data_IF_433456766838
#
_entry.id   IF_433456766838
#
_cell.length_a   1.000
_cell.length_b   1.000
_cell.length_c   1.000
_cell.angle_alpha   90.00
_cell.angle_beta   90.00
_cell.angle_gamma   90.00
#
_symmetry.space_group_name_H-M   'P 1'
#
loop_
_entity.id
_entity.type
_entity.pdbx_description
1 polymer ?
#
# COMPACT_ATOMS: atom_id res chain seq x y z
N UNK A 1 23.21 4.49 17.34
CA UNK A 1 22.79 2.93 16.90
C UNK A 1 23.15 3.64 15.50
N UNK A 2 23.58 3.67 14.46
CA UNK A 2 23.64 4.12 12.66
C UNK A 2 22.36 3.38 12.34
N UNK A 3 21.62 4.28 11.20
CA UNK A 3 20.24 4.15 10.71
C UNK A 3 20.70 4.72 9.22
N UNK A 4 20.13 4.20 8.27
CA UNK A 4 19.91 4.72 7.02
C UNK A 4 18.94 5.07 6.40
N UNK A 5 18.38 6.52 6.38
CA UNK A 5 17.62 7.38 6.28
C UNK A 5 17.08 8.03 4.47
N UNK A 6 16.51 6.87 4.08
CA UNK A 6 15.86 6.70 3.09
C UNK A 6 14.66 8.26 2.71
N UNK A 7 14.47 9.01 2.25
CA UNK A 7 14.07 9.73 2.32
C UNK A 7 13.78 10.57 1.30
N UNK A 8 11.90 10.61 0.82
CA UNK A 8 11.24 11.45 -0.65
C UNK A 8 11.21 12.69 -0.42
N UNK A 9 12.14 14.13 -0.54
CA UNK A 9 11.67 15.10 -0.70
C UNK A 9 10.30 15.29 -1.12
N UNK A 10 9.74 14.72 -1.85
CA UNK A 10 8.42 15.25 -2.54
C UNK A 10 7.09 14.24 -2.08
N UNK A 11 7.34 13.73 -1.01
CA UNK A 11 6.35 13.11 -0.37
C UNK A 11 5.26 14.29 0.50
N UNK A 12 4.28 14.17 0.26
CA UNK A 12 3.37 15.37 1.12
C UNK A 12 3.19 16.26 0.73
N UNK A 13 3.06 17.56 1.80
CA UNK A 13 3.39 18.96 0.83
C UNK A 13 4.94 19.74 1.03
N UNK A 14 6.05 18.68 0.90
CA UNK A 14 7.33 18.54 0.97
C UNK A 14 7.68 19.32 2.35
N UNK A 15 7.18 19.24 3.53
CA UNK A 15 7.35 19.96 5.25
C UNK A 15 8.65 19.46 5.98
N UNK A 16 9.04 18.43 5.28
CA UNK A 16 9.75 17.69 5.91
C UNK A 16 11.17 17.56 4.94
N UNK A 17 12.13 18.27 5.32
CA UNK A 17 13.84 18.20 4.48
C UNK A 17 14.98 17.71 5.25
N UNK A 18 15.67 17.02 4.42
CA UNK A 18 16.44 16.23 4.89
C UNK A 18 17.20 16.20 6.29
N UNK A 19 17.54 17.53 6.37
CA UNK A 19 17.92 18.24 7.99
C UNK A 19 17.39 18.21 8.76
N UNK A 20 15.91 18.18 8.96
CA UNK A 20 14.95 18.43 9.93
C UNK A 20 14.92 17.03 10.49
N UNK A 21 14.88 15.65 9.26
CA UNK A 21 14.50 14.53 9.59
C UNK A 21 15.96 13.70 10.36
N UNK A 22 17.23 14.36 9.82
CA UNK A 22 18.17 14.30 10.88
C UNK A 22 18.68 14.29 11.72
N UNK A 23 18.13 15.51 12.33
CA UNK A 23 18.32 16.58 13.55
C UNK A 23 17.33 15.80 14.40
N UNK A 24 15.83 15.11 14.11
CA UNK A 24 15.20 14.61 14.92
C UNK A 24 15.71 13.41 15.04
N UNK A 25 16.73 12.29 14.61
CA UNK A 25 16.81 11.23 14.37
C UNK A 25 18.13 11.19 15.36
N UNK A 26 19.32 12.23 15.34
CA UNK A 26 20.23 12.90 16.15
C UNK A 26 19.55 12.85 17.29
N UNK A 27 18.59 13.76 17.71
CA UNK A 27 17.97 14.06 19.14
C UNK A 27 17.39 12.85 19.56
N UNK A 28 17.20 12.02 19.23
CA UNK A 28 16.29 10.79 19.48
C UNK A 28 17.60 9.65 19.65
N UNK A 29 19.15 9.92 19.79
CA UNK A 29 20.23 8.87 19.76
C UNK A 29 20.44 8.18 18.84
N UNK A 30 20.12 8.46 17.25
CA UNK A 30 20.58 7.39 16.26
C UNK A 30 21.70 8.37 15.88
N UNK A 31 22.53 7.70 15.13
CA UNK A 31 23.24 8.49 14.05
C UNK A 31 23.04 7.89 12.24
N UNK A 32 22.26 8.83 11.58
CA UNK A 32 21.48 9.00 10.41
C UNK A 32 22.59 9.17 9.30
N UNK A 33 22.46 8.17 8.00
CA UNK A 33 23.20 8.50 7.09
C UNK A 33 21.86 8.73 6.09
N UNK A 34 21.72 9.66 5.57
CA UNK A 34 20.75 9.78 4.16
C UNK A 34 21.09 9.16 2.81
N UNK A 35 20.11 8.63 2.99
CA UNK A 35 20.06 7.95 1.16
C UNK A 35 19.25 8.09 0.14
N UNK A 36 19.40 8.62 -1.27
CA UNK A 36 18.71 8.57 -1.92
C UNK A 36 17.59 7.72 -2.52
N UNK A 37 16.70 8.05 -2.79
CA UNK A 37 15.05 7.09 -3.07
C UNK A 37 15.37 7.10 -4.50
N UNK A 38 16.04 7.74 -5.42
CA UNK A 38 15.82 8.09 -6.65
C UNK A 38 17.03 7.01 -7.50
N UNK A 39 16.32 6.49 -8.53
CA UNK A 39 17.39 5.52 -9.57
C UNK A 39 18.49 4.96 -9.21
N UNK A 40 19.75 5.00 -9.66
CA UNK A 40 20.76 4.19 -9.56
C UNK A 40 21.16 4.13 -8.07
N UNK A 41 21.33 5.34 -7.38
CA UNK A 41 21.67 6.05 -5.79
C UNK A 41 20.78 5.27 -4.71
N UNK A 42 19.32 4.93 -5.08
CA UNK A 42 18.34 3.66 -4.34
C UNK A 42 19.05 2.54 -4.01
N UNK A 43 19.26 2.21 -5.59
CA UNK A 43 19.28 0.66 -5.59
C UNK A 43 20.69 0.27 -4.80
N UNK A 44 21.92 1.10 -4.77
CA UNK A 44 23.52 1.19 -4.43
C UNK A 44 22.88 1.78 -2.41
N UNK A 45 22.37 1.97 -2.41
CA UNK A 45 21.64 2.23 -0.90
C UNK A 45 21.36 1.12 -0.37
N UNK A 46 20.37 0.60 -1.04
CA UNK A 46 19.86 -0.65 -0.55
C UNK A 46 20.85 -2.35 -0.71
N UNK A 47 21.91 -1.67 -1.24
CA UNK A 47 22.81 -2.63 -1.39
C UNK A 47 23.58 -3.59 0.04
N UNK A 48 23.70 -2.36 0.92
CA UNK A 48 24.31 -3.00 2.32
C UNK A 48 24.01 -1.30 3.44
N UNK A 49 22.46 -1.64 3.34
CA UNK A 49 21.96 -0.47 4.70
C UNK A 49 22.31 -0.85 6.01
N UNK A 50 22.33 0.22 6.67
CA UNK A 50 22.65 -0.21 8.04
C UNK A 50 21.07 -1.28 8.76
N UNK A 51 21.56 -1.82 9.60
CA UNK A 51 20.43 -2.91 10.08
C UNK A 51 19.15 -2.32 10.43
N UNK A 52 19.14 -0.79 10.66
CA UNK A 52 17.60 -0.11 10.85
C UNK A 52 17.69 0.72 9.51
N UNK A 53 16.37 0.84 9.24
CA UNK A 53 16.42 1.78 7.79
C UNK A 53 15.44 2.37 8.77
N UNK A 54 15.10 4.12 8.19
CA UNK A 54 14.23 4.70 8.80
C UNK A 54 13.62 5.17 7.12
N UNK A 55 12.48 5.45 6.78
CA UNK A 55 12.17 5.58 5.31
C UNK A 55 11.21 6.65 5.50
N UNK A 56 11.38 7.62 5.47
CA UNK A 56 10.12 9.20 5.30
C UNK A 56 9.78 9.25 3.96
N UNK A 57 8.73 9.13 3.98
CA UNK A 57 8.27 9.36 2.34
C UNK A 57 6.25 8.71 2.56
N UNK A 58 5.71 8.73 2.03
CA UNK A 58 4.19 8.06 1.31
C UNK A 58 4.28 6.90 1.20
N UNK A 59 3.16 6.46 1.03
CA UNK A 59 3.09 4.73 0.45
C UNK A 59 3.86 4.03 -0.67
N UNK A 60 4.17 4.63 -1.89
CA UNK A 60 5.49 4.18 -2.51
C UNK A 60 6.18 3.89 -2.59
N UNK A 61 6.69 5.32 -1.33
CA UNK A 61 8.11 5.17 -1.10
C UNK A 61 8.05 3.99 -0.06
N UNK A 62 7.79 3.64 1.04
CA UNK A 62 7.36 2.75 1.82
C UNK A 62 7.23 1.59 1.39
N UNK A 63 6.81 1.50 0.34
CA UNK A 63 6.23 -0.15 -0.72
C UNK A 63 7.41 -0.47 -1.58
N UNK A 64 8.24 0.68 -1.68
CA UNK A 64 9.22 0.31 -2.94
C UNK A 64 10.57 -0.28 -1.66
N UNK A 65 10.77 0.31 -0.11
CA UNK A 65 11.80 0.03 0.24
C UNK A 65 11.78 -1.22 1.14
N UNK A 66 10.31 -1.65 1.15
CA UNK A 66 9.80 -2.57 1.98
C UNK A 66 10.17 -3.82 1.15
N UNK A 67 9.26 -3.63 -0.23
CA UNK A 67 9.85 -4.61 -1.34
C UNK A 67 11.07 -5.11 -1.21
N UNK A 68 12.43 -4.23 -1.64
CA UNK A 68 13.63 -4.31 -1.90
C UNK A 68 14.41 -5.07 -0.65
N UNK A 69 13.47 -5.27 0.45
CA UNK A 69 14.16 -5.23 1.87
C UNK A 69 13.67 -6.35 2.21
N UNK A 70 12.88 -7.23 1.80
CA UNK A 70 12.15 -8.58 1.68
C UNK A 70 13.34 -9.62 1.90
N UNK A 71 12.77 -10.27 2.59
CA UNK A 71 13.59 -11.63 3.05
C UNK A 71 15.05 -11.31 3.77
N UNK A 72 15.20 -10.37 3.90
CA UNK A 72 16.83 -9.45 4.48
C UNK A 72 17.00 -9.26 5.79
N UNK A 73 17.43 -9.25 6.69
CA UNK A 73 17.17 -9.26 8.51
C UNK A 73 17.55 -7.67 8.92
N UNK A 74 16.37 -6.76 8.02
CA UNK A 74 16.75 -5.32 8.34
C UNK A 74 15.26 -5.26 9.19
N UNK A 75 15.27 -4.35 10.23
CA UNK A 75 14.67 -3.36 10.80
C UNK A 75 14.33 -2.42 10.08
N UNK A 76 12.61 -2.02 9.60
CA UNK A 76 12.19 -0.51 9.09
C UNK A 76 11.36 0.37 10.34
N UNK A 77 11.85 1.62 10.06
CA UNK A 77 11.01 2.80 10.75
C UNK A 77 10.44 3.43 9.83
N UNK A 78 9.21 3.46 9.65
CA UNK A 78 8.15 4.43 8.82
C UNK A 78 7.89 5.81 9.38
N UNK A 79 8.60 6.86 8.71
CA UNK A 79 8.20 8.13 9.15
C UNK A 79 7.51 8.36 7.87
N UNK A 80 5.60 8.85 8.53
CA UNK A 80 4.56 9.20 7.34
C UNK A 80 5.06 10.76 7.02
N UNK A 81 5.20 10.77 5.96
CA UNK A 81 5.73 12.08 5.26
C UNK A 81 4.66 12.10 4.13
N UNK A 82 4.08 11.05 3.91
CA UNK A 82 3.06 11.52 2.82
C UNK A 82 1.42 11.91 2.84
N UNK A 83 1.16 11.80 1.93
CA UNK A 83 -0.55 12.23 1.76
C UNK A 83 -1.34 11.49 2.05
N UNK A 84 -1.26 10.33 1.93
CA UNK A 84 -2.33 9.42 2.57
C UNK A 84 -1.64 8.22 3.50
N UNK A 85 -0.80 7.57 3.58
CA UNK A 85 0.28 7.29 4.61
C UNK A 85 -0.64 5.67 5.12
N UNK A 86 -1.62 5.04 4.61
CA UNK A 86 -2.19 4.20 4.33
C UNK A 86 -1.48 2.87 5.06
N UNK A 87 0.05 2.53 4.76
CA UNK A 87 0.91 1.39 5.02
C UNK A 87 0.76 2.17 6.62
N UNK A 88 1.79 3.18 6.85
CA UNK A 88 2.17 3.57 8.49
C UNK A 88 0.65 3.33 9.56
N UNK A 89 -0.43 4.44 9.02
CA UNK A 89 -1.65 4.00 9.94
C UNK A 89 -2.66 2.73 9.82
N UNK A 90 -2.38 1.59 8.50
CA UNK A 90 -2.07 0.01 8.84
C UNK A 90 -1.60 -0.70 10.03
N UNK A 91 -0.26 0.12 10.51
CA UNK A 91 0.65 -0.29 11.74
C UNK A 91 0.40 0.24 12.77
N UNK A 92 -0.41 1.48 12.96
CA UNK A 92 -0.58 1.88 14.23
C UNK A 92 -0.38 3.17 14.35
N UNK A 93 1.13 3.84 12.91
CA UNK A 93 1.84 4.50 13.46
C UNK A 93 1.00 5.96 12.12
N UNK A 94 0.15 7.11 13.74
CA UNK A 94 -0.68 7.93 13.21
C UNK A 94 -0.12 9.50 13.42
N UNK A 95 0.92 8.96 14.82
CA UNK A 95 1.10 10.54 14.88
C UNK A 95 2.24 11.20 13.56
N UNK A 96 2.36 12.44 13.79
CA UNK A 96 3.18 13.11 13.20
C UNK A 96 4.91 12.64 13.30
N UNK A 97 5.57 13.15 12.03
CA UNK A 97 6.56 12.47 11.73
C UNK A 97 8.19 12.83 13.28
N UNK A 98 7.71 14.17 13.91
CA UNK A 98 8.26 14.45 14.86
C UNK A 98 8.29 13.65 16.46
N UNK A 99 7.04 12.82 16.26
CA UNK A 99 6.37 11.84 17.34
C UNK A 99 6.86 10.87 17.34
N UNK A 100 7.17 10.23 15.90
CA UNK A 100 6.70 8.93 15.51
C UNK A 100 8.97 8.77 15.96
N UNK A 101 9.13 9.46 15.34
CA UNK A 101 10.63 9.58 15.73
C UNK A 101 11.37 9.73 16.97
N UNK A 102 11.06 10.65 17.79
CA UNK A 102 10.92 10.16 19.55
C UNK A 102 10.45 9.40 20.51
N UNK A 103 9.61 8.12 19.68
CA UNK A 103 9.32 7.65 19.99
C UNK A 103 10.05 6.17 19.65
N UNK A 104 11.11 6.06 18.97
CA UNK A 104 11.96 4.65 18.16
C UNK A 104 12.53 3.61 19.16
N UNK A 105 12.65 4.91 20.49
CA UNK A 105 13.64 3.83 21.05
C UNK A 105 12.67 3.00 22.07
N UNK A 106 11.73 3.42 22.17
CA UNK A 106 10.18 2.39 22.57
C UNK A 106 9.72 1.32 22.04
N UNK A 107 9.89 1.57 20.55
CA UNK A 107 8.89 0.86 19.52
C UNK A 107 9.09 0.00 19.77
N UNK A 108 8.34 -1.20 19.66
CA UNK A 108 7.96 -2.57 19.36
C UNK A 108 8.55 -3.07 17.92
N UNK A 109 9.28 -4.14 17.43
CA UNK A 109 8.67 -4.95 16.70
C UNK A 109 7.80 -5.50 16.30
N UNK A 110 7.44 -5.60 14.81
CA UNK A 110 6.28 -5.55 13.92
C UNK A 110 6.41 -6.93 12.75
N UNK A 111 5.29 -7.80 12.78
CA UNK A 111 5.74 -8.17 11.77
C UNK A 111 5.09 -7.43 10.52
N UNK A 112 5.18 -7.04 9.53
CA UNK A 112 4.97 -7.03 8.08
C UNK A 112 4.77 -8.01 6.92
N UNK A 113 3.72 -8.38 6.45
CA UNK A 113 3.66 -9.94 5.36
C UNK A 113 3.50 -8.68 4.46
N UNK A 114 4.02 -9.38 3.48
CA UNK A 114 4.26 -8.66 2.31
C UNK A 114 3.49 -9.96 0.98
N UNK A 115 2.35 -8.97 0.23
CA UNK A 115 1.75 -10.05 -0.77
C UNK A 115 2.47 -10.11 -1.95
N UNK A 116 2.04 -11.65 -2.62
CA UNK A 116 2.99 -11.64 -3.80
C UNK A 116 1.83 -11.76 -5.45
N UNK A 117 1.95 -11.12 -6.15
CA UNK A 117 1.19 -11.71 -7.04
C UNK A 117 2.29 -12.79 -7.95
N UNK A 118 1.62 -13.69 -8.59
CA UNK A 118 2.26 -14.58 -9.66
C UNK A 118 1.67 -14.96 -10.83
N UNK A 119 2.47 -14.75 -11.95
CA UNK A 119 2.29 -15.27 -13.31
C UNK A 119 2.92 -16.26 -13.78
N UNK A 120 2.96 -17.09 -14.76
CA UNK A 120 3.70 -17.88 -15.46
C UNK A 120 5.15 -17.74 -15.02
N UNK A 121 5.64 -16.81 -15.92
CA UNK A 121 7.08 -16.44 -15.39
C UNK A 121 7.86 -15.27 -15.38
N UNK A 122 6.74 -14.71 -13.85
CA UNK A 122 6.80 -13.55 -13.53
C UNK A 122 6.03 -13.44 -11.87
N UNK A 123 7.03 -12.54 -11.14
CA UNK A 123 6.27 -12.39 -9.55
C UNK A 123 6.39 -10.92 -9.22
N UNK A 124 5.47 -10.44 -8.51
CA UNK A 124 5.38 -9.07 -8.45
C UNK A 124 5.08 -8.78 -6.34
N UNK A 125 5.92 -8.70 -5.72
CA UNK A 125 5.36 -8.36 -4.22
C UNK A 125 4.71 -7.34 -3.91
N UNK A 126 3.80 -7.51 -3.34
CA UNK A 126 2.77 -5.91 -2.68
C UNK A 126 2.64 -6.10 -1.32
N UNK A 127 2.50 -4.50 -1.04
CA UNK A 127 2.55 -4.35 0.47
C UNK A 127 0.98 -3.47 0.85
N UNK A 128 0.46 -2.87 -0.36
CA UNK A 128 -1.22 -2.32 -0.15
C UNK A 128 -2.09 -3.57 -0.39
N UNK A 129 -2.31 -3.91 -1.60
CA UNK A 129 -3.35 -4.22 -2.55
C UNK A 129 -3.07 -5.11 -3.67
N UNK A 130 -3.09 -5.40 -4.86
CA UNK A 130 -3.89 -6.22 -5.91
C UNK A 130 -4.86 -5.90 -6.77
N UNK A 131 -5.49 -5.32 -7.59
CA UNK A 131 -6.58 -5.62 -8.34
C UNK A 131 -7.04 -5.05 -9.23
N UNK A 132 -8.11 -5.48 -9.81
CA UNK A 132 -8.87 -5.44 -11.00
C UNK A 132 -9.78 -4.08 -11.04
N UNK A 133 -10.05 -3.85 -11.87
CA UNK A 133 -11.38 -2.85 -12.41
C UNK A 133 -11.14 -1.12 -12.36
N UNK A 134 -12.02 -0.12 -11.48
CA UNK A 134 -11.75 1.01 -11.29
C UNK A 134 -11.03 1.42 -10.63
N UNK A 135 -10.19 0.72 -9.90
CA UNK A 135 -9.23 1.55 -8.89
C UNK A 135 -7.43 1.47 -10.09
N UNK A 136 -7.27 0.10 -10.53
CA UNK A 136 -6.03 -0.31 -11.67
C UNK A 136 -6.77 0.95 -12.64
N UNK A 137 -7.83 1.55 -13.20
CA UNK A 137 -8.34 2.42 -14.15
C UNK A 137 -7.59 3.68 -13.92
N UNK A 138 -8.09 4.11 -12.16
CA UNK A 138 -7.63 5.49 -12.06
C UNK A 138 -6.62 5.48 -11.66
N UNK A 139 -5.58 4.42 -11.66
CA UNK A 139 -4.00 4.61 -11.62
C UNK A 139 -3.07 4.68 -12.85
N UNK A 140 -3.92 3.77 -13.65
CA UNK A 140 -3.48 3.97 -14.88
C UNK A 140 -3.32 5.54 -15.54
N UNK A 141 -4.76 6.40 -15.20
CA UNK A 141 -4.93 7.62 -15.60
C UNK A 141 -3.80 8.22 -14.96
N UNK A 142 -3.28 7.73 -13.63
CA UNK A 142 -2.65 9.02 -12.72
C UNK A 142 -0.86 8.96 -13.26
N UNK A 143 -0.95 8.05 -14.13
CA UNK A 143 0.73 8.27 -14.64
C UNK A 143 1.27 9.24 -15.58
N UNK A 144 1.85 10.01 -14.77
CA UNK A 144 2.26 11.06 -15.59
C UNK A 144 1.33 12.38 -14.96
N UNK A 145 0.20 12.55 -14.50
CA UNK A 145 -0.11 13.82 -13.83
C UNK A 145 0.35 14.45 -13.00
N UNK A 146 0.70 15.36 -12.69
CA UNK A 146 1.69 16.53 -12.37
C UNK A 146 0.59 17.42 -11.37
N UNK A 147 0.14 16.76 -10.52
CA UNK A 147 -0.67 17.33 -9.64
C UNK A 147 -0.27 17.59 -8.27
N UNK A 148 0.09 18.96 -7.55
CA UNK A 148 0.19 18.89 -6.61
C UNK A 148 -0.77 20.20 -5.53
N UNK A 149 -1.39 19.45 -4.26
CA UNK A 149 -2.57 20.51 -3.80
C UNK A 149 -3.06 20.22 -3.32
N UNK A 150 -3.53 20.64 -2.08
CA UNK A 150 -4.39 20.04 -0.53
C UNK A 150 -5.51 19.55 -0.88
N UNK A 151 -6.21 19.35 -2.71
CA UNK A 151 -7.46 18.99 -2.41
C UNK A 151 -6.93 17.22 -3.32
N UNK A 152 -5.75 16.90 -3.39
CA UNK A 152 -5.78 16.03 -4.39
C UNK A 152 -6.56 14.29 -3.91
N UNK A 153 -6.84 14.65 -2.61
CA UNK A 153 -7.13 13.57 -2.11
C UNK A 153 -8.79 13.59 -2.42
N UNK A 154 -9.36 14.67 -2.51
CA UNK A 154 -10.76 14.62 -3.07
C UNK A 154 -10.94 14.79 -4.11
N UNK A 155 -9.81 15.43 -5.42
CA UNK A 155 -9.80 14.95 -6.94
C UNK A 155 -9.98 13.59 -7.05
N UNK A 156 -8.93 12.78 -6.76
CA UNK A 156 -8.66 11.23 -6.86
C UNK A 156 -9.97 10.51 -6.32
N UNK A 157 -10.78 11.08 -5.67
CA UNK A 157 -12.33 10.41 -5.06
C UNK A 157 -13.19 10.33 -6.24
N UNK A 158 -13.17 11.51 -6.84
CA UNK A 158 -14.15 12.28 -7.94
C UNK A 158 -13.80 11.77 -8.97
N UNK A 159 -12.75 11.34 -9.46
CA UNK A 159 -12.00 10.56 -10.77
C UNK A 159 -12.51 9.05 -10.81
N UNK A 160 -11.90 8.49 -9.13
CA UNK A 160 -12.99 7.32 -9.09
C UNK A 160 -14.02 7.14 -9.36
N UNK A 161 -15.18 7.95 -8.34
CA UNK A 161 -16.74 8.27 -8.83
C UNK A 161 -16.83 8.09 -10.16
N UNK A 162 -16.12 9.32 -11.31
CA UNK A 162 -16.39 8.82 -12.23
C UNK A 162 -16.40 8.02 -13.21
N UNK A 163 -15.27 6.92 -12.75
CA UNK A 163 -15.10 5.82 -13.64
C UNK A 163 -15.76 4.66 -13.12
N UNK A 164 -16.70 4.27 -11.71
CA UNK A 164 -16.88 3.62 -11.47
C UNK A 164 -18.69 4.01 -11.82
N UNK A 165 -18.94 5.06 -12.11
CA UNK A 165 -20.40 5.19 -12.94
C UNK A 165 -20.36 4.82 -14.42
N UNK A 166 -19.22 4.76 -14.92
CA UNK A 166 -19.17 4.15 -16.53
C UNK A 166 -18.22 2.67 -16.34
N UNK A 167 -17.72 2.15 -15.87
CA UNK A 167 -17.55 0.89 -15.70
C UNK A 167 -18.17 -0.31 -16.28
N UNK A 168 -18.07 -1.08 -16.88
CA UNK A 168 -18.84 -2.34 -17.16
C UNK A 168 -18.38 -3.11 -16.09
N UNK A 169 -19.03 -4.55 -16.40
CA UNK A 169 -18.88 -5.14 -15.10
C UNK A 169 -17.60 -6.19 -15.92
N UNK A 170 -16.85 -7.11 -14.63
CA UNK A 170 -15.61 -7.23 -14.80
C UNK A 170 -15.73 -8.80 -15.95
N UNK A 171 -15.00 -8.82 -17.11
CA UNK A 171 -14.70 -10.24 -17.45
C UNK A 171 -13.59 -10.66 -16.45
N UNK A 172 -13.67 -11.32 -16.17
CA UNK A 172 -12.49 -12.27 -15.37
C UNK A 172 -13.40 -13.49 -14.14
N UNK A 173 -12.47 -14.71 -14.57
CA UNK A 173 -12.42 -15.34 -13.58
C UNK A 173 -12.01 -15.47 -12.35
N UNK A 174 -12.71 -15.72 -11.34
CA UNK A 174 -11.74 -15.82 -9.87
C UNK A 174 -12.42 -16.90 -9.11
N UNK A 175 -11.14 -17.35 -8.20
CA UNK A 175 -11.08 -18.45 -7.78
C UNK A 175 -10.86 -18.10 -6.08
N UNK A 176 -11.15 -18.38 -5.03
CA UNK A 176 -10.85 -17.81 -3.37
C UNK A 176 -10.82 -19.27 -3.14
N UNK A 177 -9.58 -19.42 -2.64
CA UNK A 177 -9.14 -21.06 -1.99
C UNK A 177 -10.06 -22.38 -2.70
N UNK A 178 -10.01 -21.86 -3.78
CA UNK A 178 -10.47 -23.37 -4.51
C UNK A 178 -12.19 -23.40 -4.81
N UNK A 179 -12.72 -22.09 -4.50
CA UNK A 179 -14.08 -21.81 -4.37
C UNK A 179 -14.48 -20.69 -5.86
N UNK A 180 -15.09 -20.68 -6.74
CA UNK A 180 -15.03 -20.11 -8.06
C UNK A 180 -15.90 -18.85 -7.26
N UNK A 181 -15.64 -17.71 -7.34
CA UNK A 181 -16.72 -16.22 -6.97
C UNK A 181 -17.32 -16.31 -8.27
N UNK A 182 -18.52 -16.03 -7.95
CA UNK A 182 -19.99 -16.31 -8.79
C UNK A 182 -20.89 -14.91 -8.99
N UNK A 183 -20.61 -14.14 -10.02
CA UNK A 183 -21.55 -12.70 -10.22
C UNK A 183 -20.96 -11.83 -10.89
N UNK A 184 -22.13 -10.71 -11.23
CA UNK A 184 -21.42 -9.31 -11.92
C UNK A 184 -21.05 -8.63 -10.67
N UNK A 185 -19.70 -8.42 -11.27
CA UNK A 185 -19.03 -7.21 -10.32
C UNK A 185 -18.12 -6.58 -10.85
N UNK A 186 -17.72 -5.46 -10.42
CA UNK A 186 -17.63 -3.94 -11.20
C UNK A 186 -15.82 -3.77 -10.74
N UNK A 187 -15.62 -4.63 -9.89
CA UNK A 187 -14.22 -4.19 -8.97
C UNK A 187 -13.73 -4.95 -7.89
N UNK A 188 -12.56 -6.01 -7.95
CA UNK A 188 -12.14 -6.71 -6.92
C UNK A 188 -10.77 -6.24 -6.47
N UNK A 189 -10.60 -6.18 -5.47
CA UNK A 189 -9.49 -6.13 -4.65
C UNK A 189 -8.78 -7.09 -3.70
N UNK A 190 -7.64 -7.55 -3.90
CA UNK A 190 -6.83 -8.52 -2.55
C UNK A 190 -6.03 -7.46 -1.86
N UNK A 191 -6.67 -7.63 -0.21
CA UNK A 191 -6.10 -6.54 0.19
C UNK A 191 -5.09 -7.11 1.07
N UNK A 192 -3.79 -6.69 1.27
CA UNK A 192 -3.17 -6.66 2.72
C UNK A 192 -3.05 -6.04 3.79
N UNK A 193 -3.65 -4.81 3.07
CA UNK A 193 -3.95 -3.93 4.76
C UNK A 193 -5.56 -3.51 4.40
N UNK A 194 -5.83 -2.36 5.62
CA UNK A 194 -7.48 -2.07 5.07
C UNK A 194 -7.50 -1.17 4.23
N UNK A 195 -6.49 -0.51 3.74
CA UNK A 195 -7.32 0.99 3.16
C UNK A 195 -5.88 1.27 1.73
N UNK A 196 -6.57 1.75 0.94
CA UNK A 196 -5.63 2.15 -0.62
C UNK A 196 -6.24 3.43 -1.00
N UNK A 197 -5.32 4.05 -2.23
CA UNK A 197 -5.77 5.44 -2.81
C UNK A 197 -5.36 6.72 -1.58
N UNK A 198 -6.70 7.22 -1.49
CA UNK A 198 -6.74 8.36 -0.68
C UNK A 198 -7.51 7.78 0.35
N UNK A 199 -6.95 7.11 1.33
CA UNK A 199 -7.59 6.61 2.52
C UNK A 199 -9.15 5.94 2.41
N UNK A 200 -9.37 5.11 1.11
CA UNK A 200 -10.31 4.41 1.49
C UNK A 200 -10.50 3.00 1.95
N UNK A 201 -10.91 2.93 2.75
CA UNK A 201 -11.02 1.89 3.84
C UNK A 201 -11.89 0.74 3.41
N UNK A 202 -11.47 -0.24 2.08
CA UNK A 202 -12.28 -1.29 1.55
C UNK A 202 -12.14 -2.08 2.60
N UNK A 203 -11.31 -2.88 3.08
CA UNK A 203 -11.20 -3.87 3.58
C UNK A 203 -11.11 -3.90 5.24
N UNK A 204 -11.95 -3.44 6.21
CA UNK A 204 -11.48 -2.98 7.96
C UNK A 204 -10.38 -4.45 8.04
N UNK A 205 -10.95 -5.61 7.79
CA UNK A 205 -10.69 -6.64 8.33
C UNK A 205 -8.90 -7.25 8.07
N UNK A 206 -8.54 -6.32 6.88
CA UNK A 206 -7.37 -6.68 6.39
C UNK A 206 -5.90 -6.10 7.05
N UNK A 207 -5.23 -7.16 7.35
CA UNK A 207 -3.98 -6.48 8.62
C UNK A 207 -2.79 -7.40 8.28
N UNK A 208 -1.78 -6.89 7.69
CA UNK A 208 -0.57 -7.17 7.68
C UNK A 208 0.32 -7.65 8.09
N UNK A 209 -0.13 -7.76 9.69
CA UNK A 209 0.35 -8.81 10.80
C UNK A 209 0.03 -10.02 10.96
N UNK A 210 -1.29 -10.52 9.83
CA UNK A 210 -2.35 -11.46 9.84
C UNK A 210 -1.79 -12.43 8.44
N UNK A 211 -1.76 -13.89 8.84
CA UNK A 211 -1.51 -14.83 7.90
C UNK A 211 -2.28 -15.02 6.60
N UNK A 212 -3.16 -13.81 6.57
CA UNK A 212 -4.23 -13.85 5.32
C UNK A 212 -4.43 -12.70 4.70
N UNK A 213 -5.15 -12.70 3.29
CA UNK A 213 -5.60 -11.52 2.87
C UNK A 213 -6.84 -11.34 2.72
N UNK A 214 -7.60 -10.09 2.63
CA UNK A 214 -8.93 -9.98 2.15
C UNK A 214 -9.17 -9.85 1.03
N UNK A 215 -10.00 -10.40 0.60
CA UNK A 215 -10.71 -10.22 -1.10
C UNK A 215 -11.70 -9.74 -0.96
N UNK A 216 -12.25 -8.25 -0.96
CA UNK A 216 -12.90 -7.21 -1.58
C UNK A 216 -13.59 -6.97 -2.61
N UNK A 217 -14.73 -7.09 -3.12
CA UNK A 217 -15.34 -7.36 -4.36
C UNK A 217 -16.32 -6.08 -4.24
N UNK A 218 -17.15 -5.18 -5.37
CA UNK A 218 -18.48 -4.69 -5.59
C UNK A 218 -19.07 -5.05 -6.75
N UNK A 219 -20.23 -5.81 -6.30
CA UNK A 219 -21.26 -6.26 -6.84
C UNK A 219 -21.64 -5.60 -7.82
N UNK A 220 -22.28 -5.35 -9.23
CA UNK A 220 -22.88 -4.75 -10.12
C UNK A 220 -24.20 -3.98 -9.61
N UNK A 221 -25.03 -4.84 -8.78
CA UNK A 221 -25.97 -4.16 -7.85
C UNK A 221 -25.46 -2.95 -7.10
N UNK A 222 -24.75 -3.12 -6.81
CA UNK A 222 -24.11 -2.15 -4.95
C UNK A 222 -23.58 -1.01 -5.98
N UNK A 223 -23.45 -0.38 -7.64
CA UNK A 223 -23.04 0.74 -8.46
C UNK A 223 -23.61 2.43 -7.07
N UNK A 224 -25.05 1.57 -7.15
CA UNK A 224 -25.61 3.60 -7.05
C UNK A 224 -24.44 3.35 -5.39
N UNK A 225 -24.97 2.35 -4.44
CA UNK A 225 -24.47 2.92 -2.97
C UNK A 225 -22.97 2.69 -2.82
N UNK A 226 -21.95 2.46 -4.27
CA UNK A 226 -20.55 2.79 -4.13
C UNK A 226 -20.19 3.94 -4.53
N UNK A 227 -21.31 4.57 -5.72
CA UNK A 227 -21.09 6.01 -5.59
C UNK A 227 -21.62 7.13 -4.74
N UNK A 228 -22.77 6.76 -3.70
CA UNK A 228 -23.01 7.46 -2.59
C UNK A 228 -21.95 7.67 -1.27
N UNK A 229 -21.21 6.21 -1.48
CA UNK A 229 -19.97 6.16 -0.29
C UNK A 229 -18.82 6.93 -1.04
N UNK A 230 -18.32 6.98 -2.18
CA UNK A 230 -17.37 7.70 -2.79
C UNK A 230 -17.51 9.28 -1.89
N UNK A 231 -18.73 9.68 -2.18
CA UNK A 231 -18.83 11.48 -1.71
C UNK A 231 -18.42 11.84 -0.58
N UNK A 232 -18.81 10.92 0.49
CA UNK A 232 -18.22 10.80 2.14
C UNK A 232 -18.29 9.02 2.69
N UNK A 233 -16.53 9.24 2.32
CA UNK A 233 -16.14 7.54 2.66
C UNK A 233 -15.94 7.25 4.36
N UNK A 234 -15.77 8.19 4.83
CA UNK A 234 -16.37 7.72 6.61
C UNK A 234 -17.37 7.69 7.11
N UNK A 235 -18.66 8.03 6.79
CA UNK A 235 -20.20 8.41 7.32
C UNK A 235 -20.40 6.96 7.35
N UNK A 236 -19.78 6.07 6.22
CA UNK A 236 -20.33 4.26 6.62
C UNK A 236 -19.06 3.40 5.84
N UNK A 237 -19.52 2.40 6.47
CA UNK A 237 -18.60 1.24 5.30
C UNK A 237 -18.75 1.17 4.06
N UNK A 238 -17.65 0.98 3.32
CA UNK A 238 -17.96 0.55 1.80
C UNK A 238 -18.45 -0.40 1.37
N UNK A 239 -20.17 -0.01 0.48
CA UNK A 239 -20.90 -1.51 0.32
C UNK A 239 -19.91 -2.37 -0.45
N UNK A 240 -18.91 -3.17 -0.24
CA UNK A 240 -18.25 -4.16 -0.48
C UNK A 240 -18.57 -5.46 -0.02
N UNK A 241 -18.55 -6.77 -1.00
CA UNK A 241 -18.37 -8.11 0.14
C UNK A 241 -17.10 -8.13 0.25
N UNK A 242 -16.89 -8.88 1.15
CA UNK A 242 -15.55 -9.32 1.50
C UNK A 242 -15.46 -10.77 2.33
N UNK A 243 -13.97 -11.41 1.85
CA UNK A 243 -13.73 -12.89 2.61
C UNK A 243 -12.37 -12.93 2.75
N UNK A 244 -12.07 -13.57 3.84
CA UNK A 244 -10.86 -13.76 4.01
C UNK A 244 -10.50 -14.69 2.89
N UNK A 245 -9.10 -14.73 2.42
CA UNK A 245 -8.57 -15.56 1.62
C UNK A 245 -6.96 -15.97 1.90
N UNK A 246 -6.60 -17.16 2.06
CA UNK A 246 -5.21 -17.37 1.90
C UNK A 246 -4.40 -17.53 0.05
N UNK A 247 -5.23 -17.76 -0.97
CA UNK A 247 -5.17 -17.54 -2.05
C UNK A 247 -6.08 -17.43 -2.84
N UNK A 248 -5.52 -16.73 -3.97
CA UNK A 248 -6.98 -16.25 -4.94
C UNK A 248 -6.19 -16.13 -6.46
N UNK A 249 -7.07 -16.92 -7.10
CA UNK A 249 -6.48 -17.70 -8.14
C UNK A 249 -7.38 -16.46 -9.19
N UNK A 250 -6.66 -15.28 -10.17
CA UNK A 250 -7.56 -14.50 -10.93
C UNK A 250 -7.28 -14.83 -12.49
N UNK A 251 -7.83 -15.47 -13.27
CA UNK A 251 -7.70 -14.67 -14.97
C UNK A 251 -8.17 -13.47 -15.06
N UNK A 252 -7.39 -12.52 -15.59
CA UNK A 252 -7.43 -10.85 -15.83
C UNK A 252 -8.41 -11.01 -17.29
N UNK A 253 -8.36 -12.07 -18.22
CA UNK A 253 -8.71 -11.68 -19.61
C UNK A 253 -8.34 -10.62 -19.95
N UNK A 254 -6.76 -10.44 -20.14
CA UNK A 254 -6.30 -9.21 -20.68
C UNK A 254 -6.61 -8.22 -20.39
N UNK A 255 -7.08 -7.86 -19.37
CA UNK A 255 -7.14 -6.29 -18.37
C UNK A 255 -5.93 -6.02 -17.65
N UNK A 256 -6.48 -4.87 -17.41
CA UNK A 256 -5.06 -4.08 -16.58
C UNK A 256 -5.33 -4.15 -14.84
N UNK A 257 -4.35 -4.99 -14.46
CA UNK A 257 -4.22 -5.07 -12.91
C UNK A 257 -3.28 -4.00 -12.28
N UNK A 258 -3.94 -3.70 -11.23
CA UNK A 258 -2.55 -2.65 -10.09
C UNK A 258 -2.09 -4.00 -9.28
N UNK A 259 -0.58 -3.40 -8.92
CA UNK A 259 0.25 -3.85 -7.93
C UNK A 259 0.35 -2.69 -6.81
N UNK A 260 -0.24 -2.51 -5.55
CA UNK A 260 0.04 -1.17 -5.26
C UNK A 260 -0.37 -0.30 -6.09
N UNK A 261 0.53 1.00 -6.09
CA UNK A 261 0.45 2.11 -6.74
C UNK A 261 0.71 2.08 -8.11
N UNK A 262 1.03 0.84 -9.06
CA UNK A 262 1.29 0.42 -10.25
C UNK A 262 0.90 -0.64 -10.88
N UNK A 263 0.79 0.08 -12.45
CA UNK A 263 -0.50 -1.08 -13.60
C UNK A 263 0.69 -2.16 -13.75
N UNK A 264 0.09 -3.11 -14.60
CA UNK A 264 0.53 -4.40 -15.06
C UNK A 264 -0.41 -4.74 -16.38
N UNK A 265 0.26 -5.59 -17.51
CA UNK A 265 -0.88 -6.15 -17.97
C UNK A 265 -1.11 -7.20 -17.48
N UNK A 266 -2.07 -7.71 -17.64
CA UNK A 266 -2.56 -9.15 -16.64
C UNK A 266 -2.49 -10.25 -17.82
N UNK A 267 -2.64 -10.04 -19.04
CA UNK A 267 -2.09 -11.36 -19.97
C UNK A 267 -3.77 -12.04 -20.12
N UNK A 268 -3.50 -13.16 -20.46
CA UNK A 268 -4.18 -14.13 -20.63
C UNK A 268 -4.26 -15.35 -19.67
N UNK A 269 -3.16 -15.49 -18.92
CA UNK A 269 -3.02 -16.75 -18.25
C UNK A 269 -4.02 -16.41 -16.50
N UNK A 270 -3.75 -17.55 -15.60
CA UNK A 270 -4.39 -17.72 -14.91
C UNK A 270 -2.99 -16.96 -13.46
N UNK A 271 -3.63 -16.23 -12.74
CA UNK A 271 -2.18 -15.59 -11.50
C UNK A 271 -2.70 -16.07 -10.62
N UNK A 272 -1.92 -16.21 -9.67
CA UNK A 272 -1.81 -16.55 -8.36
C UNK A 272 -1.57 -15.85 -7.64
N UNK A 273 -2.28 -15.08 -6.11
CA UNK A 273 -2.03 -14.42 -5.55
C UNK A 273 -1.88 -14.82 -3.74
N UNK A 274 -1.19 -14.56 -3.23
CA UNK A 274 -1.25 -15.09 -2.23
C UNK A 274 0.17 -14.24 -1.23
N UNK A 275 0.59 -14.98 0.12
CA UNK A 275 1.41 -14.18 0.73
C UNK A 275 2.86 -14.50 0.76
N UNK A 276 3.90 -13.83 0.74
CA UNK A 276 5.52 -14.44 0.98
C UNK A 276 5.52 -15.27 2.48
N UNK A 277 6.26 -15.74 2.64
CA UNK A 277 6.53 -16.82 3.62
C UNK A 277 7.64 -16.28 4.60
N UNK A 278 8.09 -15.03 4.54
CA UNK A 278 8.99 -14.39 4.97
C UNK A 278 7.85 -12.66 5.03
N UNK A 279 7.96 -12.14 6.48
CA UNK A 279 7.90 -11.11 6.70
C UNK A 279 9.17 -10.20 7.08
N UNK A 280 8.26 -8.59 6.43
CA UNK A 280 9.82 -7.17 7.26
C UNK A 280 9.30 -7.20 8.70
N UNK A 281 10.87 -7.12 9.21
CA UNK A 281 10.09 -6.27 10.65
C UNK A 281 10.36 -4.77 10.54
N UNK A 282 9.23 -4.30 11.28
CA UNK A 282 8.84 -2.84 11.40
C UNK A 282 8.60 -2.49 12.27
N UNK A 283 9.27 -0.98 13.12
CA UNK A 283 8.66 -0.67 14.17
C UNK A 283 7.89 0.43 14.32
N UNK A 284 6.79 -0.09 15.09
CA UNK A 284 5.42 0.25 15.74
C UNK A 284 5.48 0.87 17.40
N UNK A 285 4.55 1.88 17.34
CA UNK A 285 4.20 2.11 18.62
C UNK A 285 4.21 1.03 19.57
N UNK A 286 5.19 1.28 20.76
CA UNK A 286 4.52 0.30 22.25
C UNK A 286 3.23 1.01 22.46
N UNK A 287 3.01 0.03 23.07
CA UNK A 287 1.19 0.07 23.90
C UNK A 287 1.74 1.40 24.94
N UNK A 288 0.31 2.10 25.01
CA UNK A 288 0.76 3.17 25.93
C UNK A 288 0.61 2.30 27.00
N UNK A 289 0.96 2.97 28.11
CA UNK A 289 0.76 2.17 29.65
C UNK A 289 -0.33 3.54 29.52
#
# INVERSE_FOLDING_TARGET
MEVSLFHNPKAGDGSWSPDRLVRLLEMSGFAPVHCSVRGKELQRALENPHSLVAVAGGDGTVAAIVRALHGRPHTIAIIPTGSSNNIARALGIVEEPRFVVAGLPNARRTPLRIGVLRGPEWERNFVEAVGLGPIATAIKRDVGAKEHGSDLAEDRRRDLRRIVAKCKPLDADIVVDGKPLIGSMLMVEVMNIPMIGPNLLLAPEADARQANLVLAWLPEAKREAMLDWLEDPEAAEAPLWRVEAKQVELNPHGKVIHVDDTVVEGGEATLTIGLEPKHVTVLTPGDRE
#
